data_IF_965665344265
#
_entry.id   IF_965665344265
#
_cell.length_a   1.000
_cell.length_b   1.000
_cell.length_c   1.000
_cell.angle_alpha   90.00
_cell.angle_beta   90.00
_cell.angle_gamma   90.00
#
_symmetry.space_group_name_H-M   'P 1'
#
loop_
_entity.id
_entity.type
_entity.pdbx_description
1 polymer ?
#
# COMPACT_ATOMS: atom_id res chain seq x y z
N UNK A 1 -21.67 12.67 -2.10
CA UNK A 1 -21.34 11.28 -1.51
C UNK A 1 -19.44 11.64 -1.28
N UNK A 2 -18.78 11.20 -0.28
CA UNK A 2 -17.40 10.78 0.12
C UNK A 2 -17.31 9.48 0.08
N UNK A 3 -15.94 9.19 -0.55
CA UNK A 3 -15.28 7.61 -1.07
C UNK A 3 -13.81 7.90 -0.21
N UNK A 4 -13.70 6.80 0.45
CA UNK A 4 -12.37 6.41 1.25
C UNK A 4 -12.01 5.01 0.44
N UNK A 5 -10.94 5.16 0.22
CA UNK A 5 -10.29 4.21 -0.52
C UNK A 5 -9.07 3.74 0.62
N UNK A 6 -8.87 2.66 0.31
CA UNK A 6 -7.49 2.01 1.39
C UNK A 6 -6.46 1.25 -0.39
N UNK A 7 -5.44 2.14 -0.60
CA UNK A 7 -5.03 1.29 -2.01
C UNK A 7 -3.68 0.64 -1.61
N UNK A 8 -3.22 -0.44 -2.37
CA UNK A 8 -2.25 -1.31 -1.76
C UNK A 8 -1.64 -1.61 -3.14
N UNK A 9 -0.34 -2.06 -3.40
CA UNK A 9 0.08 -2.66 -4.79
C UNK A 9 1.75 -3.11 -4.38
N UNK A 10 1.92 -4.20 -4.72
CA UNK A 10 3.60 -4.78 -4.81
C UNK A 10 3.90 -5.05 -6.02
N UNK A 11 4.94 -5.02 -6.80
CA UNK A 11 5.81 -5.01 -7.82
C UNK A 11 7.11 -5.80 -7.87
N UNK A 12 7.17 -6.47 -9.00
CA UNK A 12 8.30 -7.31 -9.20
C UNK A 12 9.33 -6.54 -10.44
N UNK A 13 10.06 -6.85 -10.88
CA UNK A 13 11.51 -7.38 -10.18
C UNK A 13 11.73 -6.26 -9.00
N UNK A 14 11.05 -5.19 -8.90
CA UNK A 14 11.90 -3.88 -7.75
C UNK A 14 11.75 -4.52 -6.24
N UNK A 15 10.89 -5.53 -5.92
CA UNK A 15 10.23 -5.86 -4.62
C UNK A 15 9.97 -4.57 -3.91
N UNK A 16 9.03 -3.58 -4.45
CA UNK A 16 8.84 -2.60 -3.87
C UNK A 16 7.22 -2.46 -3.89
N UNK A 17 6.60 -2.23 -2.63
CA UNK A 17 4.97 -2.31 -2.64
C UNK A 17 4.73 -0.53 -2.00
N UNK A 18 3.28 -0.61 -2.21
CA UNK A 18 2.72 0.98 -1.36
C UNK A 18 1.58 0.50 -0.59
N UNK A 19 1.25 1.16 0.31
CA UNK A 19 0.32 0.88 0.87
C UNK A 19 -0.33 2.77 1.85
N UNK A 20 -1.75 2.73 1.19
CA UNK A 20 -2.36 3.96 1.61
C UNK A 20 -3.49 4.63 1.70
N UNK A 21 -4.09 5.06 2.27
CA UNK A 21 -5.59 5.77 2.35
C UNK A 21 -5.94 7.13 2.00
N UNK A 22 -6.82 7.04 0.80
CA UNK A 22 -7.27 8.17 0.45
C UNK A 22 -8.99 8.81 0.53
N UNK A 23 -9.10 9.77 0.78
CA UNK A 23 -10.19 10.38 0.80
C UNK A 23 -10.95 11.36 -0.34
N UNK A 24 -11.57 11.04 -1.22
CA UNK A 24 -12.20 11.85 -2.24
C UNK A 24 -10.91 12.70 -3.18
N UNK A 25 -9.56 11.33 -3.75
CA UNK A 25 -8.55 11.59 -3.72
C UNK A 25 -7.18 12.03 -3.47
N UNK A 26 -7.61 12.73 -2.79
CA UNK A 26 -6.43 13.08 -1.69
C UNK A 26 -5.96 12.18 -0.79
N UNK A 27 -4.42 11.90 -0.69
CA UNK A 27 -3.97 10.95 0.83
C UNK A 27 -4.05 11.69 2.05
N UNK A 28 -4.55 10.87 2.83
CA UNK A 28 -4.80 10.65 4.53
C UNK A 28 -3.28 10.70 4.87
N UNK A 29 -2.95 9.42 4.91
CA UNK A 29 -1.56 8.60 5.12
C UNK A 29 -1.04 7.56 3.87
N UNK A 30 0.47 7.35 4.22
CA UNK A 30 0.49 6.22 3.94
C UNK A 30 1.88 5.11 4.67
N UNK A 31 1.90 4.34 4.70
CA UNK A 31 3.04 3.46 5.41
C UNK A 31 4.50 3.29 4.68
N UNK A 32 5.20 4.37 5.52
CA UNK A 32 6.64 4.07 5.23
C UNK A 32 7.13 2.05 5.59
N UNK A 33 7.48 1.51 4.80
CA UNK A 33 7.40 0.08 4.29
C UNK A 33 9.03 -0.10 5.51
N UNK A 34 10.13 0.77 4.87
CA UNK A 34 11.17 0.55 5.32
C UNK A 34 11.09 1.08 7.02
N UNK A 35 10.72 2.08 7.35
CA UNK A 35 10.58 2.67 8.63
C UNK A 35 9.89 2.00 9.86
N UNK A 36 8.71 1.40 9.10
CA UNK A 36 7.68 1.00 9.61
C UNK A 36 6.86 1.69 10.42
N UNK A 37 6.38 2.70 9.85
CA UNK A 37 6.28 3.87 10.26
C UNK A 37 4.43 4.35 9.25
N UNK A 38 3.84 5.51 10.13
CA UNK A 38 2.59 5.33 9.52
C UNK A 38 3.14 7.06 9.61
N UNK A 39 3.06 7.47 8.15
CA UNK A 39 3.34 8.57 7.25
C UNK A 39 2.02 9.60 7.13
N UNK A 40 1.66 10.44 7.67
CA UNK A 40 0.59 11.70 7.43
C UNK A 40 0.86 12.74 6.60
N UNK A 41 0.11 12.45 5.43
CA UNK A 41 0.00 13.77 4.49
C UNK A 41 -0.22 15.07 5.24
N UNK A 42 -0.80 15.45 5.99
CA UNK A 42 -0.56 16.45 7.08
C UNK A 42 -0.23 15.83 8.23
N UNK A 43 0.30 16.69 9.11
CA UNK A 43 0.83 16.09 10.40
C UNK A 43 -0.23 16.25 11.55
N UNK A 44 -1.40 17.17 11.18
CA UNK A 44 -2.52 17.52 11.81
C UNK A 44 -3.48 16.26 12.23
N UNK A 45 -3.62 15.13 10.88
CA UNK A 45 -4.15 14.56 11.16
C UNK A 45 -4.07 13.23 12.00
N UNK A 46 -2.61 13.30 12.41
CA UNK A 46 -1.64 12.39 13.47
C UNK A 46 -1.79 12.63 14.60
N UNK A 47 -2.94 13.96 15.17
CA UNK A 47 -3.06 14.21 16.18
C UNK A 47 -4.55 13.90 16.40
N UNK A 48 -5.40 13.48 15.66
CA UNK A 48 -6.85 12.61 15.90
C UNK A 48 -7.04 11.64 15.58
N UNK A 49 -6.26 11.19 14.82
CA UNK A 49 -6.23 9.83 14.18
C UNK A 49 -4.55 8.86 14.20
N UNK A 50 -4.94 7.37 14.16
CA UNK A 50 -3.61 6.56 14.64
C UNK A 50 -4.07 5.40 13.75
N UNK A 51 -2.36 5.17 13.20
CA UNK A 51 -2.82 4.03 12.05
C UNK A 51 -1.75 2.37 12.83
N UNK A 52 -1.69 1.26 13.13
CA UNK A 52 -0.59 0.70 12.62
C UNK A 52 -0.12 0.18 11.82
N UNK A 53 1.49 0.76 11.52
CA UNK A 53 2.02 -0.04 10.18
C UNK A 53 2.38 -1.20 10.40
N UNK A 54 2.40 -1.82 11.47
CA UNK A 54 2.29 -3.61 11.21
C UNK A 54 1.36 -4.10 10.18
N UNK A 55 -0.24 -3.55 10.42
CA UNK A 55 -1.13 -3.48 9.68
C UNK A 55 -0.95 -3.57 7.92
N UNK A 56 -0.35 -2.83 7.86
CA UNK A 56 0.04 -2.72 6.28
C UNK A 56 1.12 -3.46 5.81
N UNK A 57 2.13 -4.00 7.03
CA UNK A 57 3.24 -4.92 6.08
C UNK A 57 2.20 -6.43 6.33
N UNK A 58 1.49 -6.62 7.16
CA UNK A 58 1.39 -8.20 6.61
C UNK A 58 0.15 -8.01 5.44
N UNK A 59 -0.43 -6.69 5.07
CA UNK A 59 -1.08 -7.00 3.49
C UNK A 59 -0.08 -7.16 2.27
N UNK A 60 0.90 -6.14 3.09
CA UNK A 60 1.99 -6.57 1.92
C UNK A 60 2.76 -8.02 1.56
N UNK A 61 2.80 -8.41 2.96
CA UNK A 61 3.53 -10.13 2.95
C UNK A 61 1.83 -10.50 1.99
N UNK A 62 1.04 -10.54 1.83
CA UNK A 62 -0.37 -11.21 1.45
C UNK A 62 -0.14 -10.51 -0.27
N UNK A 63 0.01 -9.73 -0.36
CA UNK A 63 -0.16 -8.98 -1.98
C UNK A 63 1.49 -9.62 -2.77
N UNK A 64 2.45 -9.59 -2.13
CA UNK A 64 3.79 -10.32 -2.51
C UNK A 64 3.26 -11.89 -3.34
N UNK A 65 2.48 -12.23 -1.90
CA UNK A 65 2.64 -13.72 -2.24
C UNK A 65 1.50 -13.99 -2.93
N UNK A 66 0.48 -13.45 -3.33
CA UNK A 66 -1.16 -12.71 -4.45
C UNK A 66 -0.31 -12.87 -5.94
N UNK A 67 0.71 -11.59 -5.75
CA UNK A 67 1.33 -11.31 -6.97
C UNK A 67 2.19 -12.73 -7.57
N UNK A 68 3.30 -13.55 -7.19
CA UNK A 68 3.69 -14.82 -7.56
C UNK A 68 2.94 -15.77 -7.73
N UNK A 69 1.28 -15.66 -7.40
CA UNK A 69 0.25 -16.71 -8.26
C UNK A 69 -0.03 -15.81 -9.17
N UNK A 70 -0.21 -14.77 -9.53
CA UNK A 70 -1.21 -14.26 -10.89
C UNK A 70 0.66 -13.98 -11.87
N UNK A 71 1.19 -14.13 -11.66
CA UNK A 71 2.29 -14.06 -12.69
C UNK A 71 2.78 -15.66 -13.23
N UNK A 72 2.56 -16.56 -12.40
CA UNK A 72 2.48 -17.82 -13.05
C UNK A 72 1.19 -18.17 -13.71
N UNK A 73 0.02 -17.50 -13.29
CA UNK A 73 -1.23 -17.60 -13.70
C UNK A 73 -1.50 -16.70 -15.20
N UNK A 74 -0.43 -15.84 -15.49
CA UNK A 74 -0.34 -15.26 -16.42
C UNK A 74 0.40 -15.65 -17.21
N UNK A 75 0.77 -16.84 -17.28
CA UNK A 75 2.35 -17.45 -18.14
C UNK A 75 3.52 -16.12 -18.24
N UNK A 76 3.43 -15.64 -17.16
CA UNK A 76 4.68 -14.95 -16.54
C UNK A 76 4.92 -13.71 -17.84
N UNK A 77 4.05 -13.01 -18.42
CA UNK A 77 3.83 -12.08 -18.99
C UNK A 77 4.45 -10.67 -17.96
N UNK A 78 5.13 -9.75 -18.89
CA UNK A 78 6.28 -8.85 -18.21
C UNK A 78 5.32 -7.59 -17.75
N UNK A 79 5.33 -6.78 -16.75
CA UNK A 79 4.77 -5.17 -17.05
C UNK A 79 5.46 -4.56 -18.41
N UNK A 80 4.73 -3.90 -18.80
CA UNK A 80 5.57 -3.07 -19.89
C UNK A 80 5.36 -1.77 -19.65
N UNK A 81 5.04 -1.05 -18.69
CA UNK A 81 5.06 0.30 -18.79
C UNK A 81 6.24 0.73 -18.03
#
# INVERSE_FOLDING_TARGET
DHVIIQAEFYLKPEESGEFMFDFDGDEIFHVDMEKKETVWRLPEFGRFASFEAQGALANMAVNKANLDIMMKRSNYTPNTN
#
